data_IF_403452122481
#
_entry.id   IF_403452122481
#
_cell.length_a   1.000
_cell.length_b   1.000
_cell.length_c   1.000
_cell.angle_alpha   90.00
_cell.angle_beta   90.00
_cell.angle_gamma   90.00
#
_symmetry.space_group_name_H-M   'P 1'
#
loop_
_entity.id
_entity.type
_entity.pdbx_description
1 polymer ?
#
# COMPACT_ATOMS: atom_id res chain seq x y z
N UNK A 1 23.17 3.22 -5.24
CA UNK A 1 23.85 4.22 -5.41
C UNK A 1 24.70 4.47 -6.60
N UNK A 2 24.91 5.44 -7.49
CA UNK A 2 25.09 5.59 -8.50
C UNK A 2 26.19 6.80 -9.01
N UNK A 3 27.31 6.64 -9.09
CA UNK A 3 29.01 6.92 -9.27
C UNK A 3 29.19 7.20 -10.46
N UNK A 4 30.14 7.93 -11.00
CA UNK A 4 31.00 8.28 -12.31
C UNK A 4 32.32 8.41 -11.98
N UNK A 5 32.58 7.63 -12.94
CA UNK A 5 34.57 7.12 -13.39
C UNK A 5 35.03 7.80 -14.72
N UNK A 6 35.84 8.76 -14.67
CA UNK A 6 36.20 9.08 -15.88
C UNK A 6 37.94 9.11 -15.48
N UNK A 7 38.65 8.79 -17.09
CA UNK A 7 40.25 8.79 -17.31
C UNK A 7 39.85 10.85 -18.05
N UNK A 8 40.35 11.72 -17.56
CA UNK A 8 40.29 12.73 -17.97
C UNK A 8 41.22 13.45 -19.43
N UNK A 9 42.35 12.34 -19.44
CA UNK A 9 43.47 12.51 -20.53
C UNK A 9 42.90 11.77 -21.79
N UNK A 10 41.72 10.79 -21.83
CA UNK A 10 41.62 9.95 -23.02
C UNK A 10 39.71 10.95 -23.40
N UNK A 11 39.05 11.42 -22.51
CA UNK A 11 37.91 12.18 -22.80
C UNK A 11 37.99 13.61 -23.14
N UNK A 12 38.65 14.26 -23.52
CA UNK A 12 38.39 15.42 -23.67
C UNK A 12 39.86 15.89 -24.55
N UNK A 13 39.83 16.33 -26.05
CA UNK A 13 40.51 16.02 -26.83
C UNK A 13 41.81 17.37 -26.75
N UNK A 14 41.79 18.52 -25.57
CA UNK A 14 41.89 19.59 -25.12
C UNK A 14 42.65 20.18 -23.87
N UNK A 15 42.41 18.76 -23.14
CA UNK A 15 42.72 17.97 -21.70
C UNK A 15 43.76 18.84 -21.77
N UNK A 16 44.37 19.90 -21.02
CA UNK A 16 45.89 20.41 -20.62
C UNK A 16 46.21 21.39 -21.61
N UNK A 17 45.90 22.13 -22.70
CA UNK A 17 46.68 23.05 -23.13
C UNK A 17 45.47 24.52 -22.72
N UNK A 18 46.12 24.51 -21.78
CA UNK A 18 46.13 26.12 -21.17
C UNK A 18 46.03 27.87 -21.89
N UNK A 19 46.73 27.31 -22.89
CA UNK A 19 47.18 28.53 -23.86
C UNK A 19 46.41 28.47 -25.03
N UNK A 20 45.28 27.43 -25.57
CA UNK A 20 44.89 27.54 -26.88
C UNK A 20 43.39 28.52 -26.70
N UNK A 21 43.77 29.96 -27.08
CA UNK A 21 42.92 30.81 -27.23
C UNK A 21 41.69 30.72 -27.96
N UNK A 22 41.35 29.66 -28.44
CA UNK A 22 40.37 28.89 -29.40
C UNK A 22 39.67 28.21 -29.12
N UNK A 23 40.12 28.06 -27.91
CA UNK A 23 38.94 26.72 -26.73
C UNK A 23 37.98 27.48 -26.22
N UNK A 24 36.87 26.71 -26.26
CA UNK A 24 35.18 27.44 -25.41
C UNK A 24 35.35 27.71 -24.52
N UNK A 25 35.51 28.87 -24.01
CA UNK A 25 35.77 29.05 -22.43
C UNK A 25 34.59 28.48 -21.76
N UNK A 26 33.38 28.22 -22.06
CA UNK A 26 32.28 27.02 -21.47
C UNK A 26 32.66 25.84 -21.36
N UNK A 27 33.47 24.92 -21.83
CA UNK A 27 34.12 24.01 -22.02
C UNK A 27 35.33 23.97 -21.39
N UNK A 28 35.92 24.72 -21.12
CA UNK A 28 37.00 25.00 -20.20
C UNK A 28 36.81 24.72 -18.99
N UNK A 29 35.78 25.39 -18.97
CA UNK A 29 35.83 25.72 -16.88
C UNK A 29 34.70 24.71 -16.79
N UNK A 30 33.80 24.10 -17.20
CA UNK A 30 33.55 22.51 -17.34
C UNK A 30 34.46 21.70 -17.02
N UNK A 31 35.63 21.31 -18.02
CA UNK A 31 36.66 20.74 -17.70
C UNK A 31 37.69 21.10 -15.89
N UNK A 32 37.69 22.23 -15.66
CA UNK A 32 38.03 22.65 -14.30
C UNK A 32 37.75 22.38 -13.18
N UNK A 33 36.12 22.22 -13.60
CA UNK A 33 35.30 21.22 -12.63
C UNK A 33 35.04 20.27 -12.20
N UNK A 34 35.02 19.38 -13.25
CA UNK A 34 35.07 18.02 -13.35
C UNK A 34 36.63 17.56 -13.18
N UNK A 35 38.21 18.19 -13.04
CA UNK A 35 39.14 17.70 -12.27
C UNK A 35 39.35 17.99 -11.00
N UNK A 36 38.78 18.91 -10.38
CA UNK A 36 38.77 19.80 -8.99
C UNK A 36 37.86 18.83 -8.09
N UNK A 37 36.83 18.23 -8.84
CA UNK A 37 35.56 17.46 -8.04
C UNK A 37 35.68 16.13 -8.39
N UNK A 38 36.82 15.44 -9.17
CA UNK A 38 36.90 14.43 -9.22
C UNK A 38 37.60 13.56 -8.09
N UNK A 39 37.29 12.42 -7.79
CA UNK A 39 37.70 11.15 -6.65
C UNK A 39 38.92 10.68 -7.65
N UNK A 40 39.88 10.34 -6.69
CA UNK A 40 40.65 9.21 -7.19
C UNK A 40 40.13 7.81 -6.90
N UNK A 41 40.33 6.76 -7.94
CA UNK A 41 40.32 5.31 -7.80
C UNK A 41 40.18 5.04 -6.45
N UNK A 42 40.67 4.86 -5.57
CA UNK A 42 40.61 4.66 -4.20
C UNK A 42 40.01 5.22 -3.01
N UNK A 43 39.61 6.50 -3.51
CA UNK A 43 38.40 7.04 -2.85
C UNK A 43 37.15 6.80 -3.34
N UNK A 44 36.71 6.60 -4.49
CA UNK A 44 35.88 6.04 -5.45
C UNK A 44 35.55 4.72 -5.11
N UNK A 45 36.40 3.79 -4.95
CA UNK A 45 36.42 2.31 -4.69
C UNK A 45 36.29 2.22 -3.04
N UNK A 46 36.64 3.10 -2.13
CA UNK A 46 35.83 3.30 -0.56
C UNK A 46 34.41 3.74 -0.98
N UNK A 47 34.08 4.47 -2.01
CA UNK A 47 32.55 5.06 -1.45
C UNK A 47 31.56 3.46 -2.17
N UNK A 48 32.31 3.27 -3.21
CA UNK A 48 31.25 1.80 -3.20
C UNK A 48 31.28 0.47 -2.47
N UNK A 49 32.75 0.42 -1.70
CA UNK A 49 32.69 -0.52 -0.58
C UNK A 49 31.50 -0.01 0.57
N UNK A 50 31.66 1.05 0.78
CA UNK A 50 30.58 1.84 1.86
C UNK A 50 29.37 1.69 1.61
N UNK A 51 28.85 2.11 0.20
CA UNK A 51 27.44 1.67 -0.22
C UNK A 51 27.36 0.31 -0.52
N UNK A 52 28.05 -0.66 -0.46
CA UNK A 52 27.80 -2.58 0.02
C UNK A 52 27.86 -2.19 1.17
N UNK A 53 28.22 -1.72 2.07
CA UNK A 53 28.19 -2.23 3.36
C UNK A 53 26.82 -2.22 3.94
N UNK A 54 26.46 -0.58 3.37
CA UNK A 54 24.97 -0.23 3.72
C UNK A 54 24.14 -1.09 2.93
N UNK A 55 24.12 -2.21 1.90
CA UNK A 55 22.76 -2.74 1.71
C UNK A 55 22.84 -2.22 0.55
N UNK A 56 23.48 -0.66 -0.19
CA UNK A 56 23.21 -0.64 -1.61
C UNK A 56 23.87 -1.12 -2.48
N UNK A 57 23.22 -1.72 -3.61
CA UNK A 57 24.14 -2.13 -4.82
C UNK A 57 24.81 -0.81 -5.38
N UNK A 58 26.09 -0.94 -5.17
CA UNK A 58 26.45 0.48 -6.03
C UNK A 58 26.56 0.06 -7.45
N UNK A 59 26.64 1.21 -8.28
CA UNK A 59 26.28 1.41 -9.78
C UNK A 59 27.54 2.61 -10.24
N UNK A 60 28.07 2.45 -11.46
CA UNK A 60 28.95 3.62 -11.93
C UNK A 60 28.89 3.62 -13.59
N UNK A 61 29.22 4.81 -13.73
CA UNK A 61 28.62 5.17 -15.10
C UNK A 61 30.32 5.60 -15.89
N UNK A 62 30.85 4.88 -16.35
CA UNK A 62 32.22 4.66 -17.19
C UNK A 62 32.27 5.15 -17.97
N UNK A 63 32.61 6.28 -18.24
CA UNK A 63 32.99 7.37 -19.84
C UNK A 63 34.06 7.13 -20.59
N UNK A 64 34.92 6.11 -20.45
CA UNK A 64 35.87 5.56 -20.90
C UNK A 64 35.91 4.20 -21.04
N UNK A 65 37.13 3.63 -21.75
CA UNK A 65 37.11 2.43 -22.12
C UNK A 65 38.28 2.00 -20.63
N UNK A 66 39.30 3.09 -19.53
CA UNK A 66 40.08 2.53 -18.42
C UNK A 66 39.35 2.65 -17.44
N UNK A 67 38.38 3.75 -17.81
CA UNK A 67 36.77 3.40 -16.23
C UNK A 67 36.16 1.78 -16.88
N UNK A 68 35.89 1.28 -17.68
CA UNK A 68 35.37 0.30 -17.54
C UNK A 68 35.83 -1.07 -17.25
N UNK A 69 37.50 -0.92 -17.57
CA UNK A 69 38.38 -2.27 -17.00
C UNK A 69 38.74 -1.78 -15.72
N UNK A 70 38.82 -0.77 -14.62
CA UNK A 70 38.90 -0.61 -13.73
C UNK A 70 38.02 -0.92 -12.73
N UNK A 71 36.35 -0.20 -13.29
CA UNK A 71 35.32 -0.81 -12.33
C UNK A 71 34.95 -2.34 -12.51
N UNK A 72 35.30 -3.13 -14.24
CA UNK A 72 34.90 -4.39 -13.81
C UNK A 72 35.69 -5.26 -13.04
N UNK A 73 37.42 -5.14 -12.68
CA UNK A 73 38.09 -5.59 -12.42
C UNK A 73 37.87 -5.61 -10.57
N UNK A 74 37.12 -4.49 -10.27
CA UNK A 74 36.32 -4.39 -8.85
C UNK A 74 35.58 -5.03 -8.81
N UNK A 75 34.73 -5.55 -9.83
CA UNK A 75 33.58 -6.26 -9.51
C UNK A 75 31.67 -5.81 -10.06
N UNK A 76 31.78 -4.71 -10.03
CA UNK A 76 30.92 -4.01 -10.58
C UNK A 76 29.70 -4.86 -10.87
N UNK A 77 28.59 -4.54 -10.24
CA UNK A 77 27.30 -5.81 -11.21
C UNK A 77 26.61 -5.43 -11.94
N UNK A 78 26.48 -3.65 -12.73
CA UNK A 78 26.07 -2.87 -13.44
C UNK A 78 26.21 -1.90 -13.80
N UNK A 79 26.47 -1.40 -15.35
CA UNK A 79 26.97 -0.06 -15.44
C UNK A 79 25.92 0.90 -15.90
N UNK A 80 26.16 2.19 -15.24
CA UNK A 80 25.24 3.11 -16.37
C UNK A 80 25.75 3.71 -17.30
N UNK A 81 25.09 3.77 -18.52
CA UNK A 81 25.19 4.80 -19.84
C UNK A 81 24.89 5.61 -19.87
N UNK A 82 25.39 6.56 -19.86
CA UNK A 82 25.05 8.63 -19.72
C UNK A 82 24.69 8.82 -21.08
N UNK A 83 23.64 9.78 -20.65
CA UNK A 83 23.23 10.44 -22.30
C UNK A 83 23.72 10.42 -23.04
N UNK A 84 24.96 11.29 -22.73
CA UNK A 84 26.04 12.15 -23.60
C UNK A 84 26.80 10.79 -24.76
N UNK A 85 26.36 9.31 -23.84
CA UNK A 85 27.37 7.87 -24.49
C UNK A 85 25.98 6.96 -25.13
N UNK A 86 25.02 7.62 -25.34
CA UNK A 86 24.06 6.73 -26.03
C UNK A 86 24.39 6.25 -27.39
N UNK A 87 24.98 6.96 -28.09
CA UNK A 87 25.12 7.31 -29.34
C UNK A 87 26.64 6.51 -29.46
N UNK A 88 27.31 6.30 -28.50
CA UNK A 88 28.87 5.66 -28.57
C UNK A 88 28.79 4.26 -28.56
N UNK A 89 28.55 3.62 -29.84
CA UNK A 89 28.16 2.22 -29.70
C UNK A 89 29.43 1.24 -29.50
N UNK A 90 30.83 1.79 -29.96
CA UNK A 90 31.84 1.02 -29.40
C UNK A 90 31.79 1.31 -27.78
N UNK A 91 31.71 2.04 -26.91
CA UNK A 91 31.27 1.80 -25.61
C UNK A 91 30.42 0.88 -25.63
N UNK A 92 29.21 1.10 -25.51
CA UNK A 92 27.97 0.15 -25.44
C UNK A 92 28.53 -0.97 -25.97
N UNK A 93 29.12 -1.78 -26.59
CA UNK A 93 29.49 -3.12 -27.12
C UNK A 93 30.91 -3.20 -26.17
N UNK A 94 31.65 -2.70 -25.77
CA UNK A 94 32.68 -3.26 -24.86
C UNK A 94 31.90 -3.50 -22.92
N UNK A 95 30.71 -2.90 -23.03
CA UNK A 95 30.29 -2.61 -21.79
C UNK A 95 28.93 -3.47 -21.62
N UNK A 96 28.26 -4.24 -23.04
CA UNK A 96 27.27 -5.21 -22.92
C UNK A 96 28.21 -7.22 -23.02
N UNK A 97 29.83 -6.75 -23.87
CA UNK A 97 30.75 -7.92 -23.38
C UNK A 97 31.11 -8.58 -22.26
N UNK A 98 30.74 -7.28 -21.20
CA UNK A 98 31.00 -7.94 -19.48
C UNK A 98 29.54 -8.00 -19.13
N UNK A 99 28.45 -8.89 -19.69
CA UNK A 99 27.31 -9.77 -19.95
C UNK A 99 26.75 -9.55 -18.17
N UNK A 100 26.85 -7.89 -18.10
CA UNK A 100 26.49 -7.10 -17.04
C UNK A 100 25.34 -6.36 -17.60
N UNK A 101 24.27 -5.92 -17.01
CA UNK A 101 23.02 -5.19 -16.96
C UNK A 101 23.42 -3.86 -17.13
N UNK A 102 22.66 -3.27 -18.28
CA UNK A 102 22.94 -1.78 -18.76
C UNK A 102 22.03 -0.60 -18.48
N UNK A 103 22.38 0.02 -17.54
CA UNK A 103 21.04 1.21 -17.38
C UNK A 103 21.77 2.71 -18.56
N UNK A 104 20.55 2.88 -19.52
CA UNK A 104 21.13 3.96 -20.73
C UNK A 104 20.12 4.58 -20.69
N UNK A 105 20.70 6.06 -20.15
CA UNK A 105 19.87 7.05 -20.31
C UNK A 105 19.97 7.83 -22.01
N UNK A 106 18.83 8.18 -22.50
CA UNK A 106 18.20 8.86 -23.89
C UNK A 106 18.69 9.87 -24.00
N UNK A 107 18.54 10.70 -23.36
CA UNK A 107 18.89 11.99 -23.26
C UNK A 107 19.52 12.30 -24.29
N UNK A 108 19.77 14.01 -24.85
CA UNK A 108 20.05 14.37 -25.99
C UNK A 108 20.35 13.48 -27.22
N UNK A 109 19.66 12.99 -27.18
CA UNK A 109 19.25 11.65 -28.42
C UNK A 109 17.83 11.86 -29.43
N UNK A 110 17.75 11.73 -30.84
CA UNK A 110 16.69 12.11 -31.26
C UNK A 110 16.33 10.90 -31.13
N UNK A 111 14.97 11.01 -31.63
CA UNK A 111 14.42 9.39 -31.75
C UNK A 111 15.10 8.52 -32.78
N UNK A 112 15.62 9.06 -34.03
CA UNK A 112 16.36 8.13 -34.90
C UNK A 112 17.54 7.72 -33.96
N UNK A 113 18.18 8.42 -33.71
CA UNK A 113 19.43 7.62 -32.64
C UNK A 113 19.06 6.98 -30.88
N UNK A 114 17.98 7.54 -31.13
CA UNK A 114 17.47 6.08 -30.03
C UNK A 114 16.67 5.13 -30.38
N UNK A 115 16.57 4.72 -31.82
CA UNK A 115 16.17 3.73 -32.39
C UNK A 115 17.45 2.63 -33.07
N UNK A 116 18.53 3.76 -33.51
CA UNK A 116 19.66 2.72 -33.75
C UNK A 116 20.22 1.99 -32.44
N UNK A 117 20.21 2.91 -31.22
CA UNK A 117 21.11 2.22 -30.24
C UNK A 117 20.39 1.21 -29.90
N UNK A 118 18.74 0.88 -29.63
CA UNK A 118 18.15 -0.10 -29.83
C UNK A 118 18.28 -1.02 -30.20
N UNK A 119 18.49 -0.88 -31.61
CA UNK A 119 18.94 -1.90 -32.18
C UNK A 119 20.50 -2.53 -32.08
N UNK A 120 21.48 -1.80 -31.87
CA UNK A 120 23.10 -1.65 -31.30
C UNK A 120 22.96 -2.63 -30.35
N UNK A 121 21.97 -1.90 -29.28
CA UNK A 121 21.87 -2.56 -27.77
C UNK A 121 21.63 -4.49 -27.92
N UNK A 122 20.06 -4.26 -28.31
CA UNK A 122 19.31 -6.10 -29.15
C UNK A 122 21.08 -6.60 -30.08
N UNK A 123 21.63 -6.11 -30.82
CA UNK A 123 22.18 -7.09 -31.88
C UNK A 123 24.02 -7.60 -31.16
N UNK A 124 23.86 -6.93 -29.71
CA UNK A 124 25.56 -7.09 -28.81
C UNK A 124 24.25 -8.15 -27.86
N UNK A 125 23.32 -8.50 -27.72
CA UNK A 125 23.09 -9.34 -26.97
C UNK A 125 22.58 -8.56 -25.51
N UNK A 126 23.02 -7.10 -25.16
CA UNK A 126 22.64 -6.69 -23.87
C UNK A 126 21.25 -7.01 -23.51
N UNK A 127 22.10 -6.77 -21.82
CA UNK A 127 20.79 -7.07 -20.49
C UNK A 127 20.14 -5.82 -20.57
N UNK A 128 19.61 -4.81 -20.96
CA UNK A 128 19.53 -3.48 -20.46
C UNK A 128 17.92 -2.75 -20.44
N UNK A 129 18.11 -1.54 -19.84
CA UNK A 129 16.98 -0.79 -19.48
C UNK A 129 16.93 0.50 -20.35
N UNK A 130 16.56 1.42 -20.63
CA UNK A 130 16.71 2.77 -21.07
C UNK A 130 15.33 3.50 -20.24
N UNK A 131 16.13 4.66 -20.03
CA UNK A 131 15.69 5.73 -19.19
C UNK A 131 15.38 6.87 -20.05
N UNK A 132 14.49 7.29 -20.07
CA UNK A 132 13.84 8.30 -20.18
C UNK A 132 14.75 9.73 -19.89
N UNK A 133 14.72 10.95 -20.02
CA UNK A 133 16.04 11.99 -19.34
C UNK A 133 15.96 12.86 -21.16
N UNK A 134 15.71 14.00 -19.83
CA UNK A 134 16.12 15.45 -20.40
C UNK A 134 17.39 16.33 -19.82
N UNK A 135 18.51 16.26 -20.66
CA UNK A 135 19.74 16.68 -20.24
C UNK A 135 20.08 18.10 -19.78
N UNK A 136 18.77 19.05 -19.67
CA UNK A 136 18.63 19.85 -19.27
C UNK A 136 18.56 20.46 -17.42
N UNK A 137 19.72 21.53 -16.78
CA UNK A 137 19.75 21.45 -15.26
C UNK A 137 19.44 22.78 -14.89
N UNK A 138 18.74 23.25 -14.52
CA UNK A 138 17.31 22.12 -14.30
C UNK A 138 16.45 21.86 -15.55
N UNK A 139 15.76 21.14 -15.76
CA UNK A 139 14.74 20.69 -16.43
C UNK A 139 13.43 21.70 -16.14
N UNK A 140 12.48 22.54 -17.37
CA UNK A 140 11.70 22.83 -17.31
C UNK A 140 10.51 21.74 -17.25
N UNK A 141 9.68 22.39 -15.84
CA UNK A 141 8.66 21.11 -16.30
C UNK A 141 7.73 20.75 -17.88
N UNK A 142 7.89 21.83 -18.67
CA UNK A 142 7.05 21.86 -20.18
C UNK A 142 8.22 20.36 -21.25
N UNK A 143 9.51 20.45 -20.69
CA UNK A 143 10.05 19.97 -21.40
C UNK A 143 10.19 18.74 -21.36
N UNK A 144 9.79 18.42 -20.09
CA UNK A 144 10.11 16.69 -19.47
C UNK A 144 9.27 15.73 -20.11
N UNK A 145 8.41 16.06 -20.88
CA UNK A 145 7.48 14.77 -21.63
C UNK A 145 7.49 13.78 -21.16
N UNK A 146 6.81 13.45 -19.92
CA UNK A 146 6.47 12.10 -19.13
C UNK A 146 6.10 11.12 -20.12
N UNK A 147 5.06 11.03 -20.93
CA UNK A 147 4.38 10.39 -22.18
C UNK A 147 5.29 9.75 -22.80
N UNK A 148 6.21 10.10 -23.08
CA UNK A 148 7.41 9.66 -24.21
C UNK A 148 7.96 8.61 -22.96
N UNK A 149 7.43 8.11 -22.39
CA UNK A 149 7.89 6.49 -21.50
C UNK A 149 6.81 5.56 -21.96
N UNK A 150 6.17 5.55 -22.23
CA UNK A 150 4.85 4.68 -22.92
C UNK A 150 5.53 4.49 -24.59
N UNK A 151 5.95 5.49 -24.93
CA UNK A 151 6.51 5.53 -26.49
C UNK A 151 8.14 4.60 -26.40
N UNK A 152 8.65 5.07 -25.48
CA UNK A 152 10.18 4.67 -25.37
C UNK A 152 9.94 3.27 -25.12
N UNK A 153 8.93 2.64 -23.87
CA UNK A 153 8.04 1.34 -24.09
C UNK A 153 8.33 0.42 -24.86
N UNK A 154 7.62 0.84 -26.03
CA UNK A 154 6.90 0.64 -27.23
C UNK A 154 8.30 0.17 -28.16
N UNK A 155 8.97 1.31 -28.41
CA UNK A 155 10.01 1.10 -29.46
C UNK A 155 11.17 0.06 -28.69
N UNK A 156 11.40 -0.22 -27.21
CA UNK A 156 12.00 -0.89 -26.72
C UNK A 156 12.27 -2.46 -26.73
N UNK A 157 10.82 -2.76 -26.10
CA UNK A 157 10.57 -4.07 -25.93
C UNK A 157 10.99 -4.31 -24.65
N UNK A 158 11.51 -3.56 -24.09
CA UNK A 158 12.05 -3.48 -22.81
C UNK A 158 11.70 -3.18 -21.35
N UNK A 159 11.98 -3.24 -20.53
CA UNK A 159 12.31 -2.06 -19.42
C UNK A 159 12.44 -1.04 -19.07
N UNK A 160 11.35 0.36 -18.94
CA UNK A 160 11.65 1.53 -19.20
C UNK A 160 12.01 2.43 -18.22
N UNK A 161 12.37 3.81 -17.56
CA UNK A 161 12.63 3.92 -16.46
C UNK A 161 12.91 5.43 -16.51
N UNK A 162 12.79 6.34 -15.80
CA UNK A 162 13.25 7.89 -15.64
C UNK A 162 14.02 8.22 -14.79
N UNK A 163 15.35 9.38 -15.33
CA UNK A 163 16.00 9.89 -15.31
C UNK A 163 16.33 11.52 -15.14
N UNK A 164 15.41 11.97 -13.72
CA UNK A 164 15.22 13.58 -14.09
C UNK A 164 16.07 14.11 -13.07
N UNK A 165 16.23 15.76 -14.10
CA UNK A 165 16.98 16.56 -14.09
C UNK A 165 15.91 18.02 -13.61
N UNK A 166 14.70 17.63 -13.49
CA UNK A 166 13.86 19.01 -13.01
C UNK A 166 13.97 19.07 -11.56
N UNK A 167 13.33 19.74 -10.81
CA UNK A 167 13.15 20.11 -9.05
C UNK A 167 11.96 19.48 -8.37
N UNK A 168 12.63 18.92 -7.12
CA UNK A 168 11.55 18.23 -6.76
C UNK A 168 11.12 17.15 -7.02
N UNK A 169 10.26 16.13 -6.37
CA UNK A 169 9.40 14.75 -6.34
C UNK A 169 8.49 14.17 -7.19
N UNK A 170 7.60 15.35 -7.65
CA UNK A 170 6.08 14.79 -7.96
C UNK A 170 6.72 14.10 -9.28
N UNK A 171 7.43 14.80 -10.21
CA UNK A 171 7.79 13.80 -11.57
C UNK A 171 8.42 12.46 -11.25
N UNK A 172 9.44 12.44 -10.83
CA UNK A 172 9.65 10.84 -10.36
C UNK A 172 8.54 10.55 -9.76
N UNK A 173 7.74 10.56 -9.59
CA UNK A 173 6.56 9.53 -8.69
C UNK A 173 5.42 9.62 -9.57
N UNK A 174 4.94 10.63 -10.31
CA UNK A 174 4.20 10.48 -11.57
C UNK A 174 5.13 9.22 -12.72
N UNK A 175 6.46 9.44 -13.07
CA UNK A 175 6.83 8.65 -13.72
C UNK A 175 6.90 7.38 -13.20
N UNK A 176 6.89 6.68 -12.07
CA UNK A 176 6.85 5.18 -11.80
C UNK A 176 4.73 4.73 -11.26
N UNK A 177 3.99 5.57 -11.64
CA UNK A 177 2.83 5.58 -12.01
C UNK A 177 2.47 5.16 -13.31
N UNK A 178 3.29 5.66 -13.99
CA UNK A 178 3.21 5.20 -15.75
C UNK A 178 4.33 3.93 -15.57
N UNK A 179 4.81 3.22 -14.86
CA UNK A 179 5.21 2.23 -14.61
C UNK A 179 6.81 2.55 -15.11
N UNK A 180 7.89 3.59 -14.95
CA UNK A 180 8.90 3.33 -14.79
C UNK A 180 9.07 2.52 -13.54
N UNK A 181 10.30 1.16 -14.34
CA UNK A 181 10.95 0.14 -13.65
C UNK A 181 12.03 0.72 -13.03
N UNK A 182 12.90 1.83 -13.19
CA UNK A 182 13.95 2.64 -12.67
C UNK A 182 13.64 3.94 -12.67
N UNK A 183 13.88 4.36 -11.25
CA UNK A 183 14.14 6.15 -11.21
C UNK A 183 15.39 6.68 -10.87
N UNK A 184 15.94 7.23 -11.45
CA UNK A 184 17.35 8.14 -11.01
C UNK A 184 17.52 9.55 -10.74
N UNK A 185 17.59 10.05 -9.35
CA UNK A 185 17.72 11.29 -9.09
C UNK A 185 19.13 11.98 -8.48
N UNK A 186 19.20 12.87 -8.74
CA UNK A 186 20.54 13.25 -8.16
C UNK A 186 20.07 13.78 -6.55
N UNK A 187 21.29 13.47 -5.69
CA UNK A 187 21.26 13.51 -4.15
C UNK A 187 22.38 14.37 -4.11
N UNK A 188 22.04 15.46 -3.00
CA UNK A 188 23.19 16.31 -2.39
C UNK A 188 22.85 16.63 -1.01
N UNK A 189 23.92 16.98 -0.02
CA UNK A 189 24.26 17.40 1.16
C UNK A 189 23.23 19.11 1.01
N UNK A 190 23.59 19.90 0.18
CA UNK A 190 23.38 21.45 0.23
C UNK A 190 23.13 21.64 -1.65
N UNK A 191 22.49 22.38 -1.71
CA UNK A 191 21.84 23.02 -3.35
C UNK A 191 22.85 24.46 -3.44
N UNK A 192 23.30 24.65 -2.63
CA UNK A 192 24.03 25.49 -2.65
C UNK A 192 25.94 25.75 -2.59
N UNK A 193 26.00 24.08 -2.87
CA UNK A 193 27.31 23.97 -3.31
C UNK A 193 27.83 24.20 -4.69
N UNK A 194 29.15 24.19 -4.98
CA UNK A 194 29.44 24.33 -6.44
C UNK A 194 29.26 23.67 -7.10
N UNK A 195 28.86 23.43 -8.32
CA UNK A 195 28.42 22.42 -9.56
C UNK A 195 26.74 22.64 -9.67
N UNK A 196 26.56 22.51 -11.18
CA UNK A 196 25.45 22.78 -11.81
C UNK A 196 23.84 21.37 -11.45
N UNK A 197 24.89 20.40 -10.91
CA UNK A 197 24.06 19.17 -10.25
C UNK A 197 23.56 19.35 -9.23
N UNK A 198 23.66 20.39 -8.01
CA UNK A 198 23.59 20.39 -6.96
C UNK A 198 22.03 21.45 -6.66
N UNK A 199 21.97 21.95 -7.84
CA UNK A 199 20.89 22.78 -8.01
C UNK A 199 19.63 21.93 -8.18
N UNK A 200 19.79 20.95 -8.81
CA UNK A 200 18.68 19.94 -9.47
C UNK A 200 18.15 18.67 -8.51
N UNK A 201 19.48 18.35 -7.45
CA UNK A 201 19.78 17.35 -6.42
C UNK A 201 18.65 17.27 -5.29
N UNK A 202 18.17 16.42 -5.34
CA UNK A 202 17.27 16.29 -3.47
C UNK A 202 17.83 16.42 -2.70
N UNK A 203 17.77 16.90 -1.71
CA UNK A 203 18.11 16.84 -0.23
C UNK A 203 17.37 15.27 0.04
N UNK A 204 18.59 15.33 1.60
CA UNK A 204 18.30 13.07 1.40
C UNK A 204 16.86 13.20 2.09
N UNK A 205 16.57 14.26 2.89
CA UNK A 205 14.83 14.20 3.33
C UNK A 205 13.72 14.22 2.25
N UNK A 206 14.19 14.89 1.21
CA UNK A 206 13.46 14.96 -0.11
C UNK A 206 13.20 13.74 -1.01
N UNK A 207 14.64 13.00 -1.10
CA UNK A 207 14.64 11.38 -1.00
C UNK A 207 14.30 10.54 -0.87
N UNK A 208 14.19 10.62 0.76
CA UNK A 208 12.94 9.69 1.46
C UNK A 208 11.88 10.11 1.32
N UNK A 209 11.10 11.61 0.97
CA UNK A 209 9.88 11.49 1.03
C UNK A 209 9.27 11.12 -0.79
N UNK A 210 9.93 10.92 -1.86
CA UNK A 210 10.53 10.68 -2.79
C UNK A 210 10.54 8.94 -3.03
N UNK A 211 10.93 8.15 -2.73
CA UNK A 211 11.12 6.85 -1.93
C UNK A 211 9.72 6.61 -1.62
N UNK A 212 9.30 7.19 -0.44
CA UNK A 212 7.91 6.99 0.32
C UNK A 212 6.48 6.67 -0.49
N UNK A 213 7.05 8.26 -1.16
CA UNK A 213 5.77 8.68 -2.23
C UNK A 213 5.56 7.76 -3.49
N UNK A 214 6.56 7.19 -3.98
CA UNK A 214 6.99 5.84 -4.86
C UNK A 214 6.28 4.66 -4.48
N UNK A 215 6.49 4.58 -3.27
CA UNK A 215 5.72 2.99 -2.62
C UNK A 215 4.58 3.24 -2.42
N UNK A 216 4.17 4.13 -1.76
CA UNK A 216 2.54 4.27 -1.85
C UNK A 216 1.81 4.26 -2.96
N UNK A 217 2.22 5.08 -4.20
CA UNK A 217 1.95 5.07 -5.80
C UNK A 217 1.76 3.50 -6.12
N UNK A 218 2.71 2.72 -6.16
CA UNK A 218 3.05 1.17 -6.56
C UNK A 218 1.48 0.45 -5.59
N UNK A 219 1.52 0.69 -4.16
CA UNK A 219 0.64 -0.12 -3.91
C UNK A 219 -0.63 0.45 -4.25
N UNK A 220 -1.14 1.73 -4.50
CA UNK A 220 -2.22 2.47 -4.81
C UNK A 220 -2.83 2.25 -6.02
N UNK A 221 -1.62 1.97 -7.33
CA UNK A 221 -2.19 1.06 -8.63
C UNK A 221 -2.92 -0.13 -8.34
N UNK A 222 -2.55 -0.83 -7.87
CA UNK A 222 -3.69 -2.31 -7.59
C UNK A 222 -3.30 -3.10 -8.84
N UNK A 223 -3.85 -4.51 -9.19
CA UNK A 223 -3.22 -4.99 -10.20
C UNK A 223 -4.31 -4.78 -11.41
N UNK A 224 -5.75 -3.48 -11.45
CA UNK A 224 -6.44 -3.73 -12.74
C UNK A 224 -7.52 -4.57 -12.56
N UNK A 225 -8.16 -4.54 -13.44
CA UNK A 225 -9.13 -5.72 -13.69
C UNK A 225 -10.79 -5.22 -13.25
N UNK A 226 -11.70 -6.31 -13.25
CA UNK A 226 -12.91 -5.97 -12.32
C UNK A 226 -12.85 -5.32 -10.71
N UNK A 227 -13.34 -4.57 -11.10
CA UNK A 227 -13.69 -3.56 -9.72
C UNK A 227 -14.59 -4.48 -8.86
N UNK A 228 -13.68 -4.55 -7.48
CA UNK A 228 -14.50 -5.40 -6.10
C UNK A 228 -14.68 -4.44 -5.16
N UNK A 229 -15.29 -4.72 -4.35
CA UNK A 229 -15.88 -3.73 -3.24
C UNK A 229 -14.86 -4.58 -2.30
N UNK A 230 -14.37 -3.65 -1.53
CA UNK A 230 -13.06 -3.93 -0.25
C UNK A 230 -14.20 -3.67 0.61
N UNK A 231 -13.47 -4.25 1.97
CA UNK A 231 -14.56 -4.49 2.89
C UNK A 231 -15.09 -2.92 3.54
N UNK A 232 -13.76 -2.16 3.65
CA UNK A 232 -14.37 -1.07 4.42
C UNK A 232 -15.34 -0.32 3.34
N UNK A 233 -15.76 -0.16 2.54
CA UNK A 233 -16.69 0.09 1.38
C UNK A 233 -17.82 -0.53 1.44
N UNK A 234 -17.98 -2.18 1.86
CA UNK A 234 -18.88 -2.91 2.01
C UNK A 234 -19.74 -2.35 3.42
N UNK A 235 -18.60 -2.28 4.66
CA UNK A 235 -19.39 -1.54 5.66
C UNK A 235 -20.00 -0.24 5.46
N UNK A 236 -19.55 0.53 4.90
CA UNK A 236 -20.18 1.66 4.52
C UNK A 236 -21.21 1.82 3.66
N UNK A 237 -21.50 0.73 2.52
CA UNK A 237 -22.39 0.16 1.98
C UNK A 237 -23.59 0.07 2.33
N UNK A 238 -23.10 -0.77 3.26
CA UNK A 238 -24.65 -1.55 4.72
C UNK A 238 -24.98 -0.24 5.00
N UNK A 239 -24.56 0.79 5.40
CA UNK A 239 -25.25 1.83 6.51
C UNK A 239 -25.39 2.66 5.56
N UNK A 240 -24.95 3.15 4.34
CA UNK A 240 -24.96 4.62 4.31
C UNK A 240 -25.65 4.21 2.39
N UNK A 241 -26.07 3.03 1.97
CA UNK A 241 -26.29 2.87 0.64
C UNK A 241 -28.13 2.17 1.03
N UNK A 242 -28.94 2.63 -0.08
CA UNK A 242 -30.43 2.54 -0.33
C UNK A 242 -30.54 1.55 -0.62
N UNK A 243 -31.61 0.79 0.24
CA UNK A 243 -32.59 -0.31 -0.05
C UNK A 243 -33.83 -0.17 -0.43
N UNK A 244 -34.42 -1.41 -1.25
CA UNK A 244 -35.85 -1.29 -1.46
C UNK A 244 -36.68 -1.73 -0.25
N UNK A 245 -37.61 -0.89 0.08
CA UNK A 245 -38.35 -0.82 1.72
C UNK A 245 -39.83 -1.46 1.46
N UNK A 246 -40.34 -1.75 2.56
CA UNK A 246 -42.02 -1.87 2.15
C UNK A 246 -42.39 -0.36 2.45
N UNK A 247 -43.02 0.25 1.68
CA UNK A 247 -43.95 1.38 2.21
C UNK A 247 -45.17 1.63 3.01
N UNK A 248 -45.58 0.04 2.89
CA UNK A 248 -46.88 -0.14 3.85
C UNK A 248 -46.82 -1.53 4.26
N UNK A 249 -47.41 -2.05 4.86
CA UNK A 249 -47.62 -3.28 5.00
C UNK A 249 -48.58 -4.25 3.84
N UNK A 250 -47.55 -5.15 3.39
CA UNK A 250 -48.07 -6.17 2.35
C UNK A 250 -48.01 -7.08 2.64
N UNK A 251 -49.52 -7.96 2.51
CA UNK A 251 -49.97 -9.20 2.82
C UNK A 251 -49.07 -10.26 2.20
N UNK A 252 -48.62 -11.67 2.57
CA UNK A 252 -47.89 -12.43 1.64
C UNK A 252 -49.33 -13.07 0.37
N UNK A 253 -48.27 -13.41 -0.79
CA UNK A 253 -49.27 -14.02 -2.31
C UNK A 253 -50.23 -12.39 -2.87
N UNK A 254 -50.28 -11.35 -1.92
CA UNK A 254 -49.84 -9.79 -2.72
C UNK A 254 -49.07 -9.37 -3.66
N UNK A 255 -49.52 -9.24 -5.12
CA UNK A 255 -49.14 -8.43 -6.06
C UNK A 255 -48.01 -7.01 -6.05
N UNK A 256 -46.98 -6.88 -5.83
CA UNK A 256 -46.28 -5.57 -5.40
C UNK A 256 -46.22 -4.85 -6.35
N UNK A 257 -46.96 -3.72 -6.04
CA UNK A 257 -46.76 -2.61 -6.85
C UNK A 257 -45.65 -1.36 -6.05
N UNK A 258 -45.25 -0.47 -7.43
CA UNK A 258 -44.33 0.23 -7.23
C UNK A 258 -44.61 1.57 -5.78
N UNK A 259 -45.96 1.94 -6.13
CA UNK A 259 -46.27 2.59 -4.75
C UNK A 259 -45.85 1.79 -3.57
N UNK A 260 -45.98 0.61 -3.13
CA UNK A 260 -45.56 -0.20 -2.19
C UNK A 260 -44.14 -0.40 -1.92
N UNK A 261 -43.49 0.28 -2.57
CA UNK A 261 -41.91 0.19 -2.25
C UNK A 261 -41.33 1.84 -1.81
N UNK A 262 -40.49 2.08 -1.09
CA UNK A 262 -39.42 3.24 -1.10
C UNK A 262 -38.26 2.94 -1.07
N UNK A 263 -37.63 3.42 -1.01
CA UNK A 263 -36.21 3.98 -1.31
C UNK A 263 -35.59 4.30 -0.38
N UNK A 264 -34.92 3.95 0.77
CA UNK A 264 -34.31 4.19 2.35
C UNK A 264 -33.19 3.86 2.37
N UNK A 265 -32.19 3.96 3.77
CA UNK A 265 -31.14 3.77 4.26
C UNK A 265 -31.74 2.42 4.96
N UNK A 266 -31.02 1.46 5.45
CA UNK A 266 -29.63 1.10 5.01
C UNK A 266 -29.55 0.72 4.08
N UNK A 267 -28.33 0.16 3.55
CA UNK A 267 -27.98 -0.79 2.10
C UNK A 267 -28.20 -2.46 1.95
N UNK A 268 -28.98 -2.75 3.29
CA UNK A 268 -28.60 -4.12 3.52
C UNK A 268 -29.33 -5.00 2.31
N UNK A 269 -30.44 -4.32 1.86
CA UNK A 269 -31.24 -5.27 0.83
C UNK A 269 -30.68 -4.71 -0.46
N UNK A 270 -31.88 -5.37 -1.43
CA UNK A 270 -31.97 -5.04 -3.00
C UNK A 270 -31.81 -3.68 -3.22
N UNK A 271 -30.82 -3.47 -3.79
CA UNK A 271 -30.76 -1.90 -4.42
C UNK A 271 -31.45 -1.41 -5.38
N UNK A 272 -32.11 -0.28 -5.28
CA UNK A 272 -32.70 0.50 -5.95
C UNK A 272 -33.09 0.59 -7.63
N UNK A 273 -31.92 0.46 -8.47
CA UNK A 273 -31.47 -0.39 -9.58
C UNK A 273 -32.73 -1.85 -9.71
N UNK A 274 -32.87 -2.86 -8.69
CA UNK A 274 -33.18 -4.24 -8.83
C UNK A 274 -35.11 -3.90 -8.55
N UNK A 275 -35.45 -2.13 -8.66
CA UNK A 275 -37.31 -2.39 -7.98
C UNK A 275 -37.85 -2.94 -9.66
N UNK A 276 -37.42 -3.08 -10.57
CA UNK A 276 -38.32 -3.96 -11.68
C UNK A 276 -38.15 -5.07 -11.46
N UNK A 277 -37.27 -6.18 -10.71
CA UNK A 277 -37.55 -7.00 -10.24
C UNK A 277 -38.34 -7.74 -9.51
N UNK A 278 -38.38 -6.47 -8.32
CA UNK A 278 -39.74 -6.81 -7.40
C UNK A 278 -41.00 -6.45 -7.70
N UNK A 279 -41.25 -5.27 -8.28
CA UNK A 279 -42.62 -5.19 -9.17
C UNK A 279 -43.26 -6.22 -9.73
N UNK A 280 -44.29 -6.35 -9.36
CA UNK A 280 -45.00 -7.59 -10.28
C UNK A 280 -44.81 -8.90 -9.55
N UNK A 281 -44.40 -8.97 -8.70
CA UNK A 281 -44.03 -9.88 -7.72
C UNK A 281 -45.01 -10.65 -7.03
N UNK A 282 -45.23 -11.89 -6.46
CA UNK A 282 -45.87 -11.90 -5.49
C UNK A 282 -45.10 -12.92 -3.82
N UNK A 283 -44.81 -12.19 -3.21
CA UNK A 283 -44.06 -12.66 -2.08
C UNK A 283 -44.63 -13.71 -1.40
N UNK A 284 -43.84 -14.46 -0.68
CA UNK A 284 -44.50 -16.22 -0.15
C UNK A 284 -44.65 -15.61 1.23
N UNK A 285 -44.07 -14.22 2.12
CA UNK A 285 -43.79 -13.82 3.28
C UNK A 285 -44.36 -12.60 3.45
N UNK A 286 -45.00 -12.42 4.76
CA UNK A 286 -45.44 -10.67 5.08
C UNK A 286 -44.36 -9.68 5.11
N UNK A 287 -44.20 -8.66 4.65
CA UNK A 287 -43.59 -7.56 5.07
C UNK A 287 -44.65 -6.31 5.47
N UNK A 288 -44.07 -6.15 6.38
CA UNK A 288 -44.58 -4.96 7.46
C UNK A 288 -43.58 -3.59 6.83
N UNK A 289 -44.76 -2.54 7.15
CA UNK A 289 -43.98 -0.96 6.87
C UNK A 289 -42.95 -0.84 7.22
N UNK A 290 -41.96 -0.50 6.45
CA UNK A 290 -39.98 -0.49 6.94
C UNK A 290 -39.40 -1.75 6.68
N UNK A 291 -39.77 -2.94 6.19
CA UNK A 291 -39.26 -3.95 6.10
C UNK A 291 -38.45 -4.23 5.14
N UNK A 292 -37.31 -4.42 5.08
CA UNK A 292 -36.31 -4.40 3.84
C UNK A 292 -36.74 -5.54 2.58
N UNK A 293 -36.61 -5.40 1.52
CA UNK A 293 -36.49 -6.33 0.58
C UNK A 293 -34.83 -6.76 0.20
N UNK A 294 -35.33 -8.39 0.55
CA UNK A 294 -33.48 -8.98 0.20
C UNK A 294 -33.75 -9.91 -1.17
N UNK A 295 -32.40 -10.19 -1.81
CA UNK A 295 -32.47 -10.97 -2.54
C UNK A 295 -33.04 -12.29 -2.72
N UNK A 296 -33.33 -12.90 -1.39
CA UNK A 296 -34.16 -13.87 -0.72
C UNK A 296 -35.68 -13.85 -0.88
N UNK A 297 -36.26 -12.39 -1.44
CA UNK A 297 -37.73 -12.32 -1.61
C UNK A 297 -38.05 -12.56 -3.14
N UNK A 298 -36.97 -12.42 -3.87
CA UNK A 298 -37.10 -12.79 -5.36
C UNK A 298 -36.75 -13.69 -5.64
N UNK A 299 -36.28 -14.86 -4.89
CA UNK A 299 -35.77 -16.74 -5.21
C UNK A 299 -36.88 -17.18 -4.16
N UNK A 300 -37.27 -18.61 -5.41
CA UNK A 300 -37.99 -19.41 -4.58
C UNK A 300 -37.17 -19.70 -3.08
N UNK A 301 -38.06 -20.09 -2.14
CA UNK A 301 -37.66 -19.95 -0.58
C UNK A 301 -36.99 -21.73 -0.88
N UNK A 302 -35.63 -21.63 -0.83
CA UNK A 302 -34.71 -22.58 -1.43
C UNK A 302 -34.55 -23.28 0.08
N UNK A 303 -34.14 -22.25 1.29
CA UNK A 303 -34.21 -22.46 2.73
C UNK A 303 -35.55 -23.02 3.64
N UNK A 304 -35.64 -24.07 4.39
CA UNK A 304 -36.54 -23.94 5.11
C UNK A 304 -35.90 -24.28 6.62
N UNK A 305 -35.72 -23.10 7.16
CA UNK A 305 -35.00 -23.33 8.48
C UNK A 305 -35.13 -24.44 9.53
N UNK A 306 -33.87 -25.49 9.66
CA UNK A 306 -34.49 -27.17 9.93
C UNK A 306 -32.94 -27.00 11.45
N UNK A 307 -33.47 -27.89 12.10
CA UNK A 307 -32.48 -28.21 13.19
C UNK A 307 -31.22 -29.27 13.06
N UNK A 308 -30.16 -28.06 12.65
CA UNK A 308 -29.03 -28.79 12.51
C UNK A 308 -28.07 -29.68 13.67
N UNK A 309 -27.54 -31.11 13.36
CA UNK A 309 -26.78 -31.71 14.43
C UNK A 309 -25.28 -31.83 13.92
N UNK A 310 -24.33 -30.92 14.37
CA UNK A 310 -22.69 -31.17 14.02
C UNK A 310 -22.40 -31.73 15.34
N UNK A 311 -20.96 -32.57 14.82
CA UNK A 311 -20.59 -32.60 16.09
C UNK A 311 -19.61 -31.65 17.20
N UNK A 312 -19.39 -30.91 16.19
CA UNK A 312 -18.67 -29.65 17.06
C UNK A 312 -19.79 -28.99 17.52
N UNK A 313 -19.85 -27.66 18.95
CA UNK A 313 -20.79 -27.05 18.67
C UNK A 313 -20.91 -25.98 17.56
N UNK A 314 -21.97 -25.34 17.22
CA UNK A 314 -21.63 -24.44 16.21
C UNK A 314 -22.51 -22.68 16.87
N UNK A 315 -22.32 -21.87 15.93
CA UNK A 315 -22.85 -20.72 16.87
C UNK A 315 -23.33 -19.65 15.74
N UNK A 316 -23.68 -18.45 15.56
CA UNK A 316 -23.90 -17.96 14.79
C UNK A 316 -23.82 -15.86 15.53
N UNK A 317 -22.81 -14.93 14.72
CA UNK A 317 -22.53 -14.37 15.48
C UNK A 317 -23.93 -13.27 15.38
N UNK A 318 -24.10 -12.46 16.02
CA UNK A 318 -25.40 -11.81 16.64
C UNK A 318 -25.58 -10.71 17.47
N UNK A 319 -25.99 -9.57 17.00
CA UNK A 319 -26.63 -8.85 18.03
C UNK A 319 -27.56 -8.78 19.03
N UNK A 320 -27.91 -8.32 20.11
CA UNK A 320 -28.78 -8.39 21.14
C UNK A 320 -30.24 -8.51 20.51
N UNK A 321 -30.61 -7.34 19.27
CA UNK A 321 -31.89 -8.09 18.81
C UNK A 321 -31.96 -9.23 18.21
N UNK A 322 -30.79 -9.64 17.49
CA UNK A 322 -31.24 -11.08 16.47
C UNK A 322 -31.60 -11.92 17.22
N UNK A 323 -30.60 -12.37 18.70
CA UNK A 323 -31.02 -13.49 19.77
C UNK A 323 -32.48 -13.96 19.79
N UNK A 324 -33.50 -13.04 19.98
CA UNK A 324 -34.88 -14.06 19.94
C UNK A 324 -35.04 -14.58 18.16
N UNK A 325 -34.81 -14.27 17.37
CA UNK A 325 -35.15 -14.20 16.49
C UNK A 325 -34.46 -15.43 15.99
N UNK A 326 -33.07 -16.10 16.51
CA UNK A 326 -32.43 -17.12 15.25
C UNK A 326 -32.75 -18.29 16.87
N UNK A 327 -32.98 -17.82 18.05
CA UNK A 327 -33.05 -18.93 18.96
C UNK A 327 -34.41 -19.52 18.45
N UNK A 328 -35.75 -18.84 17.66
CA UNK A 328 -36.72 -19.76 17.43
C UNK A 328 -36.75 -20.04 16.38
N UNK A 329 -36.15 -19.94 15.11
CA UNK A 329 -35.71 -20.77 13.97
C UNK A 329 -34.69 -21.57 13.87
N UNK A 330 -33.34 -21.65 14.55
CA UNK A 330 -32.71 -22.58 14.78
C UNK A 330 -32.25 -22.82 16.19
N UNK A 331 -30.99 -24.28 16.13
CA UNK A 331 -31.03 -24.55 17.72
C UNK A 331 -29.39 -24.79 17.70
N UNK A 332 -29.24 -23.19 17.69
CA UNK A 332 -27.40 -22.98 18.23
C UNK A 332 -26.72 -23.42 19.62
N UNK A 333 -26.00 -23.73 19.47
CA UNK A 333 -25.02 -24.50 20.86
C UNK A 333 -25.02 -23.14 21.79
N UNK A 334 -24.36 -22.09 20.79
CA UNK A 334 -23.81 -20.85 21.12
C UNK A 334 -24.06 -19.64 20.32
N UNK A 335 -24.26 -18.47 20.92
CA UNK A 335 -23.63 -16.89 19.94
C UNK A 335 -22.93 -16.49 20.15
N UNK A 336 -22.57 -15.47 18.86
CA UNK A 336 -21.25 -14.80 19.53
C UNK A 336 -21.62 -13.26 19.15
N UNK A 337 -21.53 -12.03 20.23
CA UNK A 337 -22.48 -11.16 20.49
C UNK A 337 -21.15 -10.45 20.14
N UNK A 338 -21.50 -9.77 18.51
CA UNK A 338 -20.69 -8.40 18.31
C UNK A 338 -21.42 -7.07 18.57
N UNK A 339 -20.09 -6.53 19.79
CA UNK A 339 -20.71 -5.57 20.42
C UNK A 339 -20.53 -3.93 19.68
N UNK A 340 -21.55 -3.28 19.45
CA UNK A 340 -20.72 -1.75 19.44
C UNK A 340 -20.38 -1.19 20.68
N UNK A 341 -19.72 -0.06 20.79
CA UNK A 341 -19.39 0.54 21.77
C UNK A 341 -20.53 1.42 22.77
N UNK A 342 -21.83 1.46 21.72
CA UNK A 342 -23.02 1.56 22.23
C UNK A 342 -23.16 0.68 22.88
N UNK A 343 -23.16 -0.31 22.63
CA UNK A 343 -24.23 -1.69 23.49
C UNK A 343 -23.63 -1.65 24.87
N UNK A 344 -22.16 -0.85 25.01
CA UNK A 344 -21.92 -0.97 26.05
C UNK A 344 -22.94 -0.22 27.39
N UNK A 345 -23.77 0.53 27.01
CA UNK A 345 -24.80 1.44 27.77
C UNK A 345 -25.63 1.19 28.17
N UNK A 346 -25.96 -0.35 27.48
CA UNK A 346 -27.39 -0.58 27.03
C UNK A 346 -27.90 -1.25 28.62
N UNK A 347 -29.32 -1.37 29.04
CA UNK A 347 -29.71 -1.97 30.09
C UNK A 347 -29.92 -3.03 29.72
N UNK A 348 -29.24 -4.22 29.93
CA UNK A 348 -29.58 -5.60 29.66
C UNK A 348 -30.56 -6.24 30.10
N UNK A 349 -31.70 -5.79 30.84
CA UNK A 349 -33.07 -6.28 31.38
C UNK A 349 -33.78 -6.01 29.85
N UNK A 350 -33.71 -4.63 29.18
CA UNK A 350 -34.69 -4.49 28.44
C UNK A 350 -34.44 -5.49 26.98
N UNK A 351 -32.78 -5.10 26.94
CA UNK A 351 -32.66 -6.41 25.66
C UNK A 351 -32.35 -7.92 25.29
N UNK A 352 -32.38 -8.43 26.80
CA UNK A 352 -32.08 -9.46 27.26
C UNK A 352 -33.00 -10.06 28.58
N UNK A 353 -34.22 -9.81 28.43
CA UNK A 353 -34.76 -9.77 29.88
C UNK A 353 -34.99 -11.91 30.86
N UNK A 354 -34.72 -12.01 29.47
CA UNK A 354 -34.55 -13.90 29.60
C UNK A 354 -33.71 -14.07 29.67
N UNK A 355 -33.12 -15.46 30.83
CA UNK A 355 -32.03 -16.50 30.57
C UNK A 355 -32.03 -17.40 29.06
N UNK A 356 -31.03 -17.10 28.42
CA UNK A 356 -30.93 -17.74 27.03
C UNK A 356 -30.10 -19.48 27.56
N UNK A 357 -30.75 -20.43 26.62
CA UNK A 357 -30.48 -21.57 27.00
C UNK A 357 -29.01 -22.35 25.98
N UNK A 358 -28.33 -21.43 25.60
CA UNK A 358 -27.38 -21.56 24.47
C UNK A 358 -25.60 -20.85 25.39
N UNK A 359 -24.62 -21.36 24.72
CA UNK A 359 -23.67 -20.89 25.11
C UNK A 359 -23.37 -19.38 24.42
N UNK A 360 -22.42 -18.38 25.04
CA UNK A 360 -21.73 -17.57 24.54
C UNK A 360 -20.42 -17.15 24.42
N UNK A 361 -20.37 -16.43 23.53
CA UNK A 361 -19.21 -16.24 22.67
C UNK A 361 -19.48 -14.31 22.43
N UNK A 362 -18.25 -13.73 23.16
CA UNK A 362 -17.55 -12.27 23.21
C UNK A 362 -17.49 -11.67 22.11
N UNK A 363 -17.86 -11.04 21.15
CA UNK A 363 -16.25 -9.69 20.24
C UNK A 363 -16.97 -8.51 20.51
N UNK A 364 -15.53 -7.69 21.00
CA UNK A 364 -15.34 -6.63 21.15
C UNK A 364 -15.28 -5.28 20.34
N UNK A 365 -16.24 -4.02 20.30
CA UNK A 365 -15.96 -3.01 19.50
C UNK A 365 -14.59 -2.83 18.69
N UNK A 366 -14.65 -3.17 17.31
CA UNK A 366 -13.73 -2.58 16.30
C UNK A 366 -13.07 -1.11 16.45
N UNK A 367 -14.36 -0.14 16.84
CA UNK A 367 -14.53 0.82 17.22
C UNK A 367 -14.98 1.45 18.61
N UNK A 368 -14.75 2.76 19.12
CA UNK A 368 -14.88 3.08 20.55
C UNK A 368 -15.30 4.56 20.26
N UNK A 369 -16.18 5.04 21.18
CA UNK A 369 -16.52 6.75 20.98
C UNK A 369 -15.20 7.83 20.70
N UNK A 370 -15.19 8.29 19.65
CA UNK A 370 -14.83 9.14 19.56
C UNK A 370 -13.24 8.80 18.07
N UNK A 371 -13.49 7.82 17.69
CA UNK A 371 -12.85 6.74 16.60
C UNK A 371 -11.90 6.25 17.10
N UNK A 372 -12.06 5.58 18.65
CA UNK A 372 -10.78 5.16 19.33
C UNK A 372 -10.96 3.93 18.87
N UNK A 373 -9.57 3.16 18.63
CA UNK A 373 -9.36 1.76 18.52
C UNK A 373 -8.53 1.20 19.33
N UNK A 374 -8.66 0.24 20.54
CA UNK A 374 -7.50 -0.40 20.48
C UNK A 374 -6.55 -0.75 20.86
N UNK A 375 -5.57 -0.15 21.33
CA UNK A 375 -4.01 -0.35 21.05
C UNK A 375 -3.34 -0.72 22.49
N UNK A 376 -3.55 -2.07 22.81
CA UNK A 376 -2.66 -2.29 24.07
C UNK A 376 -1.15 -2.68 24.37
N UNK A 377 -0.37 -1.74 22.81
CA UNK A 377 1.34 -2.25 22.47
C UNK A 377 1.62 -1.11 22.26
N UNK A 378 0.90 0.24 22.10
CA UNK A 378 1.40 1.59 22.01
C UNK A 378 2.53 2.00 23.01
N UNK A 379 3.72 2.53 22.64
CA UNK A 379 4.22 3.81 23.49
C UNK A 379 4.03 4.82 24.03
N UNK A 380 2.50 5.14 23.58
CA UNK A 380 1.53 6.01 24.03
C UNK A 380 0.92 5.86 25.06
N UNK A 381 1.95 6.55 26.34
CA UNK A 381 1.33 5.49 27.38
C UNK A 381 -0.23 6.15 27.92
N UNK A 382 -0.62 7.22 27.89
CA UNK A 382 -2.37 7.33 27.62
C UNK A 382 -3.17 6.84 26.98
N UNK A 383 -2.93 6.84 25.90
CA UNK A 383 -3.40 6.32 24.49
C UNK A 383 -3.98 4.91 24.80
N UNK A 384 -2.56 4.11 25.70
CA UNK A 384 -2.63 2.64 26.28
C UNK A 384 -3.27 2.74 27.49
N UNK A 385 -3.64 3.57 28.33
CA UNK A 385 -4.63 3.69 29.34
C UNK A 385 -5.65 4.18 29.10
N UNK A 386 -6.43 4.64 27.85
CA UNK A 386 -7.64 4.41 27.80
C UNK A 386 -8.29 3.54 26.95
N UNK A 387 -7.16 2.57 26.05
CA UNK A 387 -7.57 1.28 25.47
C UNK A 387 -7.74 0.12 26.83
N UNK A 388 -6.67 0.16 27.65
CA UNK A 388 -7.34 -0.47 28.55
C UNK A 388 -8.81 -0.58 29.51
N UNK A 389 -8.73 1.06 29.40
CA UNK A 389 -9.96 1.41 30.28
C UNK A 389 -11.64 0.74 29.38
N UNK A 390 -11.16 0.96 28.50
CA UNK A 390 -12.39 0.45 27.52
C UNK A 390 -12.67 -1.07 27.05
N UNK A 391 -11.20 -1.53 27.16
CA UNK A 391 -11.39 -3.10 27.52
C UNK A 391 -11.92 -3.45 28.60
N UNK A 392 -11.62 -3.10 29.23
CA UNK A 392 -11.83 -3.26 30.84
C UNK A 392 -13.75 -3.23 31.06
N UNK A 393 -14.22 -1.85 30.17
CA UNK A 393 -15.77 -1.54 30.67
C UNK A 393 -16.47 -3.46 29.42
N UNK A 394 -15.74 -3.47 28.43
CA UNK A 394 -16.13 -4.67 27.74
C UNK A 394 -15.88 -5.81 28.73
N UNK A 395 -15.04 -6.32 29.49
CA UNK A 395 -14.92 -7.54 30.10
C UNK A 395 -15.95 -7.51 30.98
N UNK A 396 -16.40 -5.95 31.69
CA UNK A 396 -17.34 -5.95 32.55
C UNK A 396 -18.89 -6.44 32.22
N UNK A 397 -19.01 -5.87 31.06
CA UNK A 397 -20.21 -6.41 30.29
C UNK A 397 -20.42 -7.48 30.05
N UNK A 398 -19.43 -8.20 29.75
CA UNK A 398 -18.90 -9.75 29.61
C UNK A 398 -19.59 -10.62 30.86
N UNK A 399 -19.08 -10.25 32.03
CA UNK A 399 -19.60 -11.02 33.18
C UNK A 399 -20.65 -10.77 33.46
N UNK A 400 -21.74 -9.59 33.30
CA UNK A 400 -23.31 -9.44 33.14
C UNK A 400 -23.42 -9.92 32.18
N UNK A 401 -23.65 -10.52 31.23
CA UNK A 401 -24.23 -10.89 30.21
C UNK A 401 -23.86 -12.67 30.55
N UNK A 402 -22.67 -13.21 31.25
CA UNK A 402 -22.69 -14.42 31.46
C UNK A 402 -23.52 -14.77 32.18
N UNK A 403 -24.01 -13.77 33.25
CA UNK A 403 -25.16 -14.54 34.07
C UNK A 403 -26.56 -14.81 33.23
N UNK A 404 -26.99 -14.24 32.14
CA UNK A 404 -27.62 -14.34 31.34
C UNK A 404 -28.06 -15.24 30.32
N UNK A 405 -26.55 -16.34 30.16
CA UNK A 405 -26.31 -17.36 29.49
C UNK A 405 -26.21 -18.85 30.22
N UNK A 406 -26.38 -19.88 29.25
CA UNK A 406 -25.97 -21.30 30.23
C UNK A 406 -24.29 -21.20 29.60
N UNK A 407 -23.67 -20.93 30.36
CA UNK A 407 -22.02 -20.97 30.57
C UNK A 407 -21.67 -21.62 31.82
N UNK A 408 -20.49 -22.20 31.59
CA UNK A 408 -19.80 -23.33 32.58
C UNK A 408 -18.31 -22.91 33.26
N UNK A 409 -18.09 -22.86 31.64
CA UNK A 409 -16.55 -22.03 31.47
C UNK A 409 -16.63 -20.55 31.81
N UNK A 410 -15.65 -19.88 31.69
CA UNK A 410 -15.47 -18.88 31.28
C UNK A 410 -15.72 -17.88 29.65
N UNK A 411 -16.50 -17.03 29.88
CA UNK A 411 -16.71 -16.29 28.46
C UNK A 411 -15.73 -16.08 27.52
N UNK A 412 -15.32 -16.27 26.56
CA UNK A 412 -14.43 -16.04 25.84
C UNK A 412 -15.31 -14.69 25.06
N UNK A 413 -13.68 -13.89 25.11
CA UNK A 413 -14.03 -12.01 24.71
C UNK A 413 -13.16 -12.15 23.55
N UNK A 414 -13.51 -12.08 22.15
CA UNK A 414 -12.62 -11.94 21.01
C UNK A 414 -12.57 -10.59 21.16
N UNK A 415 -10.66 -9.92 20.79
CA UNK A 415 -11.03 -8.40 20.69
C UNK A 415 -9.48 -8.27 19.69
N UNK A 416 -8.91 -7.16 19.47
CA UNK A 416 -8.43 -6.56 18.97
C UNK A 416 -7.65 -5.76 19.65
N UNK A 417 -6.08 -6.44 19.96
CA UNK A 417 -4.72 -6.09 20.78
C UNK A 417 -4.07 -4.46 20.44
N UNK A 418 -4.21 -4.19 18.79
CA UNK A 418 -3.28 -3.46 18.54
C UNK A 418 -2.10 -3.80 18.03
N UNK A 419 -0.60 -3.20 18.15
CA UNK A 419 0.26 -2.97 17.77
C UNK A 419 0.48 -3.28 16.04
N UNK A 420 -0.14 -2.11 16.03
CA UNK A 420 0.13 -1.41 14.40
C UNK A 420 1.04 -1.43 13.83
N UNK A 421 1.18 -1.71 12.92
CA UNK A 421 2.82 -1.53 11.85
C UNK A 421 1.96 -1.17 10.08
N UNK A 422 2.10 0.20 10.50
CA UNK A 422 2.03 1.60 9.42
C UNK A 422 2.27 1.16 7.35
N UNK A 423 4.01 0.26 7.38
CA UNK A 423 4.65 0.49 6.60
C UNK A 423 5.28 -0.80 6.14
N UNK A 424 5.37 -1.44 7.04
CA UNK A 424 6.15 -2.67 7.11
C UNK A 424 5.78 -3.74 8.20
N UNK A 425 6.18 -5.13 7.54
CA UNK A 425 5.87 -6.59 8.70
C UNK A 425 7.30 -6.17 9.71
N UNK A 426 7.03 -5.38 11.03
CA UNK A 426 8.07 -6.07 12.31
C UNK A 426 8.81 -7.13 12.57
N UNK A 427 10.09 -6.73 12.67
CA UNK A 427 11.13 -7.39 12.33
C UNK A 427 11.26 -8.60 13.92
N UNK A 428 11.87 -9.35 14.52
CA UNK A 428 11.79 -9.47 15.81
C UNK A 428 11.86 -8.93 16.86
N UNK A 429 12.97 -8.37 16.73
CA UNK A 429 13.26 -7.26 17.75
C UNK A 429 12.69 -6.21 17.95
N UNK A 430 11.99 -6.16 16.90
CA UNK A 430 11.36 -4.35 16.88
C UNK A 430 9.81 -5.30 17.79
N UNK A 431 9.30 -6.35 17.32
CA UNK A 431 8.30 -6.65 18.13
C UNK A 431 8.02 -7.06 19.81
N UNK A 432 9.41 -7.40 20.22
CA UNK A 432 9.18 -7.82 21.24
C UNK A 432 8.73 -6.39 22.68
N UNK A 433 9.09 -5.32 22.35
CA UNK A 433 8.46 -4.55 23.22
C UNK A 433 7.53 -4.47 23.24
N UNK A 434 6.82 -4.33 21.91
CA UNK A 434 5.23 -4.14 21.84
C UNK A 434 4.51 -5.61 22.66
N UNK A 435 5.24 -6.90 22.48
CA UNK A 435 4.82 -7.95 23.31
C UNK A 435 4.89 -7.85 24.61
N UNK A 436 5.70 -7.30 25.06
CA UNK A 436 6.08 -6.40 26.44
C UNK A 436 4.77 -5.33 26.99
N UNK A 437 4.93 -4.73 26.23
CA UNK A 437 3.50 -3.80 26.93
C UNK A 437 2.05 -4.35 26.48
N UNK A 438 2.21 -5.59 25.67
CA UNK A 438 0.94 -6.36 25.76
C UNK A 438 0.65 -6.81 26.96
N UNK A 439 1.51 -7.78 27.43
CA UNK A 439 1.76 -8.86 28.27
C UNK A 439 1.34 -7.57 29.73
N UNK A 440 1.97 -6.88 29.47
CA UNK A 440 2.04 -5.65 30.68
C UNK A 440 0.39 -5.57 31.05
N UNK A 441 -0.32 -4.67 29.66
CA UNK A 441 -1.35 -4.18 29.78
C UNK A 441 -2.55 -5.45 30.24
N UNK A 442 -2.46 -6.67 29.46
CA UNK A 442 -3.47 -7.66 29.73
C UNK A 442 -3.20 -8.13 31.22
N UNK A 443 -2.09 -7.96 31.61
CA UNK A 443 -2.06 -8.14 33.45
C UNK A 443 -2.67 -7.68 34.24
N UNK A 444 -2.80 -6.16 33.87
CA UNK A 444 -3.20 -5.37 34.42
C UNK A 444 -5.27 -5.24 34.48
N UNK A 445 -5.68 -5.77 33.77
CA UNK A 445 -7.47 -6.55 33.38
C UNK A 445 -7.85 -7.39 34.51
N UNK A 446 -8.81 -6.81 34.54
CA UNK A 446 -9.94 -7.98 35.71
C UNK A 446 -10.39 -8.87 35.23
N UNK A 447 -10.49 -9.79 34.88
CA UNK A 447 -11.21 -10.50 34.34
C UNK A 447 -12.04 -11.63 35.20
N UNK A 448 -11.67 -11.47 36.72
CA UNK A 448 -11.89 -12.27 38.04
C UNK A 448 -12.01 -13.47 37.43
N UNK A 449 -11.43 -14.26 36.60
CA UNK A 449 -11.63 -15.65 35.76
C UNK A 449 -12.98 -16.06 35.58
N UNK A 450 -13.80 -15.14 35.04
CA UNK A 450 -15.22 -15.30 34.08
C UNK A 450 -15.08 -15.06 32.84
N UNK A 451 -13.91 -14.31 32.19
CA UNK A 451 -13.68 -14.06 31.14
C UNK A 451 -12.24 -13.90 30.80
N UNK A 452 -12.42 -15.23 29.55
CA UNK A 452 -11.20 -15.27 28.40
C UNK A 452 -10.96 -14.50 27.44
N UNK A 453 -9.63 -13.91 27.38
CA UNK A 453 -9.58 -12.81 26.50
C UNK A 453 -8.89 -13.44 25.59
N UNK A 454 -9.42 -13.90 23.80
CA UNK A 454 -8.85 -14.23 22.79
C UNK A 454 -8.24 -12.90 21.96
N UNK A 455 -7.44 -12.73 21.92
CA UNK A 455 -6.62 -11.89 20.91
C UNK A 455 -6.62 -12.30 19.66
N UNK A 456 -7.22 -11.44 18.61
CA UNK A 456 -7.21 -11.42 17.48
C UNK A 456 -6.46 -10.69 16.95
N UNK A 457 -5.66 -11.39 15.78
CA UNK A 457 -4.88 -10.63 14.52
C UNK A 457 -5.72 -10.04 13.59
N UNK A 458 -5.56 -8.99 12.95
CA UNK A 458 -5.83 -8.45 12.00
C UNK A 458 -5.03 -9.15 10.67
#
# INVERSE_FOLDING_TARGET
AKFQMRDMSKLYSNAGDSNDMASDLGTQYTLDLLERFQLSDDELFRCFDHAANKGLVPLCTPWDETSLEKLNRWGMEGFKVASADFTNHALISQLAATGKPLICSTGMASELEIRSGIRHLQQVGANFVLLHCNSTYPTPFKDVNLRYLERLRDLAEAPVGYSGHERGIEVPIAAAALGAAVIEKHITLDRDMEGNDHKVSLLPDEFSQMIQGIRRVEESMGQGGERSISQGEMMNREVLAKSLVAACDIPAGIEITEKMVRIQSPGQGLQPNRLSDLVGRRLPVSKSQGDVFFPSDLEKPAAIPRRYHFKQPFGLPVRYHDIKVFSKVSNLDLVEIHLSYKDLEVNLDDVLPERQSMGLVIHAPELFAGDHTLDLCTSDDDYREHSKHELQRVIDISKDLRGRFQCQEPVLLVTNVGGFSEHRHLDRQERGPLQQRLIESLSQLNTSGEVEIIPQTM
#
